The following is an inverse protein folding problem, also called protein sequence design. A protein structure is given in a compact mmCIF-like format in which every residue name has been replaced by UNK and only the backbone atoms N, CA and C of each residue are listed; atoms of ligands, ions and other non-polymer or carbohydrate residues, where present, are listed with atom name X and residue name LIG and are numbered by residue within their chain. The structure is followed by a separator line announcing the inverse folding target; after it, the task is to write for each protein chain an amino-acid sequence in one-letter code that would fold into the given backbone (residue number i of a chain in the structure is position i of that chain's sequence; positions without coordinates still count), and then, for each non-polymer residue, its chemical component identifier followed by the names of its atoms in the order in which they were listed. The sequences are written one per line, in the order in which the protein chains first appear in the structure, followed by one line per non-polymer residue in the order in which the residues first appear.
data_IF_545127517618
#
_entry.id   IF_545127517618
#
_cell.length_a   1.000
_cell.length_b   1.000
_cell.length_c   1.000
_cell.angle_alpha   90.00
_cell.angle_beta   90.00
_cell.angle_gamma   90.00
#
_symmetry.space_group_name_H-M   'P 1'
#
loop_
_entity.id
_entity.type
_entity.pdbx_description
1 polymer ?
#
# COMPACT_ATOMS: atom_id res chain seq x y z
N UNK A 1 -27.06 -2.89 28.67
CA UNK A 1 -25.74 -2.00 28.51
C UNK A 1 -26.56 -0.97 28.94
N UNK A 2 -25.35 0.25 29.51
CA UNK A 2 -25.75 1.53 29.58
C UNK A 2 -25.92 2.14 28.54
N UNK A 3 -26.13 3.06 28.09
CA UNK A 3 -25.93 3.67 26.90
C UNK A 3 -24.85 5.03 27.37
N UNK A 4 -23.86 4.80 26.43
CA UNK A 4 -22.76 5.81 26.64
C UNK A 4 -22.93 6.88 26.53
N UNK A 5 -22.90 8.09 27.41
CA UNK A 5 -22.60 9.80 27.71
C UNK A 5 -22.22 10.08 26.01
N UNK A 6 -22.92 11.18 25.81
CA UNK A 6 -22.23 12.00 24.69
C UNK A 6 -20.92 12.14 24.71
N UNK A 7 -20.38 12.93 26.13
CA UNK A 7 -19.20 13.03 26.34
C UNK A 7 -18.16 12.07 26.04
N UNK A 8 -18.33 10.91 25.70
CA UNK A 8 -17.76 9.58 25.68
C UNK A 8 -17.37 9.52 24.36
N UNK A 9 -19.06 9.98 23.70
CA UNK A 9 -18.93 9.58 22.06
C UNK A 9 -18.01 11.12 21.36
N UNK A 10 -18.16 12.25 21.91
CA UNK A 10 -17.29 12.98 21.46
C UNK A 10 -15.39 12.92 21.66
N UNK A 11 -15.66 12.40 22.82
CA UNK A 11 -13.88 11.67 23.41
C UNK A 11 -13.55 10.57 22.33
N UNK A 12 -14.10 10.02 22.04
CA UNK A 12 -13.63 8.86 20.74
C UNK A 12 -13.63 9.16 19.93
N UNK A 13 -14.36 9.53 19.31
CA UNK A 13 -14.35 10.88 17.93
C UNK A 13 -12.75 11.52 17.54
N UNK A 14 -12.64 12.40 18.54
CA UNK A 14 -11.15 13.18 18.74
C UNK A 14 -10.51 12.25 18.82
N UNK A 15 -10.23 10.83 19.62
CA UNK A 15 -8.74 10.59 19.57
C UNK A 15 -8.72 9.10 18.42
N UNK A 16 -10.09 9.37 17.97
CA UNK A 16 -10.06 8.41 16.29
C UNK A 16 -9.70 9.08 15.48
N UNK A 17 -9.65 10.77 15.14
CA UNK A 17 -9.58 11.63 14.24
C UNK A 17 -7.81 11.60 14.35
N UNK A 18 -7.78 11.66 15.49
CA UNK A 18 -6.09 12.12 16.08
C UNK A 18 -5.32 10.65 15.50
N UNK A 19 -5.72 9.27 15.76
CA UNK A 19 -5.12 8.35 15.89
C UNK A 19 -5.13 8.10 13.69
N UNK A 20 -6.05 8.28 13.04
CA UNK A 20 -5.80 8.86 12.10
C UNK A 20 -4.95 9.42 11.43
N UNK A 21 -4.64 10.69 11.93
CA UNK A 21 -3.60 11.56 11.13
C UNK A 21 -2.74 11.28 11.60
N UNK A 22 -2.64 10.70 12.87
CA UNK A 22 -0.92 10.37 13.09
C UNK A 22 -0.56 8.92 12.78
N UNK A 23 -1.43 8.11 11.83
CA UNK A 23 -0.98 6.69 11.59
C UNK A 23 -1.58 6.60 10.06
N UNK A 24 -2.36 7.01 9.39
CA UNK A 24 -2.73 6.50 8.22
C UNK A 24 -2.47 7.95 7.50
N UNK A 25 -2.50 8.87 7.58
CA UNK A 25 -1.89 10.29 7.03
C UNK A 25 -0.63 10.07 6.67
N UNK A 26 0.75 9.57 7.30
CA UNK A 26 1.71 9.41 6.97
C UNK A 26 2.36 7.98 6.36
N UNK A 27 0.91 7.37 5.91
CA UNK A 27 1.28 6.58 5.01
C UNK A 27 0.56 6.77 3.42
N UNK A 28 0.20 7.42 3.55
CA UNK A 28 -0.15 7.82 2.13
C UNK A 28 0.59 7.59 0.78
N UNK A 29 1.66 8.32 1.11
CA UNK A 29 2.58 8.03 0.15
C UNK A 29 3.31 6.42 -0.13
N UNK A 30 2.65 5.56 0.54
CA UNK A 30 2.96 4.36 0.47
C UNK A 30 2.50 3.75 -0.65
N UNK A 31 0.76 4.05 -1.00
CA UNK A 31 -0.06 4.04 -2.44
C UNK A 31 0.83 4.22 -3.28
N UNK A 32 1.40 5.20 -3.30
CA UNK A 32 1.59 5.93 -4.56
C UNK A 32 3.17 5.09 -4.76
N UNK A 33 4.36 4.73 -4.44
CA UNK A 33 5.33 3.59 -4.11
C UNK A 33 4.58 2.37 -4.46
N UNK A 34 3.59 1.70 -3.94
CA UNK A 34 3.43 0.67 -4.58
C UNK A 34 2.48 0.65 -5.53
N UNK A 35 1.94 1.57 -6.19
CA UNK A 35 1.51 1.79 -7.72
C UNK A 35 2.97 1.95 -8.45
N UNK A 36 3.41 2.61 -7.95
CA UNK A 36 4.81 3.06 -8.96
C UNK A 36 6.05 1.71 -9.37
N UNK A 37 5.62 0.80 -8.33
CA UNK A 37 6.74 -0.56 -7.72
C UNK A 37 5.89 -1.67 -8.65
N UNK A 38 4.46 -1.19 -8.88
CA UNK A 38 3.29 -2.24 -9.78
C UNK A 38 3.73 -1.54 -10.92
N UNK A 39 3.69 -0.92 -11.87
CA UNK A 39 3.73 -0.39 -13.26
C UNK A 39 5.53 -0.59 -13.61
N UNK A 40 6.78 -0.28 -12.74
CA UNK A 40 7.54 -0.55 -13.16
C UNK A 40 8.01 -2.25 -13.45
N UNK A 41 7.24 -2.96 -12.78
CA UNK A 41 7.47 -4.61 -12.42
C UNK A 41 6.06 -5.41 -13.71
N UNK A 42 5.16 -4.47 -13.86
CA UNK A 42 4.44 -5.31 -15.50
C UNK A 42 4.84 -4.54 -16.30
N UNK A 43 5.86 -3.59 -16.65
CA UNK A 43 6.12 -2.62 -18.16
C UNK A 43 7.40 -3.37 -18.03
N UNK A 44 8.06 -3.78 -17.26
CA UNK A 44 9.26 -4.43 -17.42
C UNK A 44 9.84 -6.02 -17.75
N UNK A 45 8.61 -6.42 -16.85
CA UNK A 45 7.30 -7.87 -17.06
C UNK A 45 7.08 -8.09 -18.69
N UNK A 46 6.54 -7.12 -19.22
CA UNK A 46 6.39 -7.29 -20.94
C UNK A 46 7.14 -7.24 -21.41
N UNK A 47 8.02 -5.99 -21.47
CA UNK A 47 9.14 -5.51 -22.26
C UNK A 47 10.74 -6.73 -22.57
N UNK A 48 10.81 -7.38 -20.95
CA UNK A 48 11.44 -8.64 -21.16
C UNK A 48 10.36 -10.13 -21.69
N UNK A 49 9.03 -10.20 -21.03
CA UNK A 49 8.96 -11.19 -22.13
C UNK A 49 8.46 -11.45 -23.61
N UNK A 50 8.20 -9.96 -24.04
CA UNK A 50 7.91 -9.96 -25.17
C UNK A 50 9.41 -9.68 -26.06
N UNK A 51 10.42 -9.70 -25.49
CA UNK A 51 11.60 -9.32 -26.25
C UNK A 51 11.75 -10.49 -27.44
N UNK A 52 11.78 -10.15 -28.30
CA UNK A 52 12.15 -11.81 -29.80
C UNK A 52 13.71 -12.14 -29.69
N UNK A 53 14.43 -11.01 -28.30
CA UNK A 53 16.13 -11.94 -28.68
C UNK A 53 15.89 -12.93 -27.62
N UNK A 54 15.99 -13.82 -28.27
CA UNK A 54 16.03 -15.40 -27.10
C UNK A 54 17.47 -15.34 -26.35
N UNK A 55 17.41 -15.72 -25.14
CA UNK A 55 18.68 -16.06 -24.04
C UNK A 55 19.63 -14.97 -24.44
N UNK A 56 19.98 -14.22 -24.93
CA UNK A 56 21.30 -13.11 -25.39
C UNK A 56 21.27 -12.10 -24.03
N UNK A 57 21.43 -12.39 -23.08
CA UNK A 57 21.67 -11.51 -21.82
C UNK A 57 22.37 -10.09 -22.15
N UNK A 58 21.78 -9.20 -23.39
CA UNK A 58 22.47 -8.07 -23.30
C UNK A 58 23.06 -7.00 -21.87
N UNK A 59 23.78 -6.39 -21.72
CA UNK A 59 23.86 -5.47 -20.94
C UNK A 59 22.45 -4.33 -20.65
N UNK A 60 21.72 -3.97 -21.67
CA UNK A 60 21.29 -3.70 -21.67
C UNK A 60 19.92 -4.38 -20.76
N UNK A 61 19.26 -5.42 -21.20
CA UNK A 61 18.36 -6.60 -20.34
C UNK A 61 18.80 -6.69 -18.87
N UNK A 62 19.80 -6.85 -19.10
CA UNK A 62 20.79 -6.49 -17.50
C UNK A 62 20.35 -6.06 -16.96
N UNK A 63 20.33 -4.57 -17.17
CA UNK A 63 19.92 -3.47 -16.17
C UNK A 63 18.53 -2.85 -16.29
N UNK A 64 17.58 -3.53 -17.44
CA UNK A 64 16.23 -3.74 -16.84
C UNK A 64 15.72 -4.93 -15.97
N UNK A 65 16.21 -5.99 -16.29
CA UNK A 65 16.20 -6.90 -14.97
C UNK A 65 16.20 -6.73 -14.06
N UNK A 66 17.13 -5.94 -13.43
CA UNK A 66 17.51 -5.71 -11.86
C UNK A 66 15.99 -4.61 -11.19
N UNK A 67 16.12 -3.48 -11.67
CA UNK A 67 14.68 -2.91 -11.14
C UNK A 67 13.32 -3.91 -11.33
N UNK A 68 13.40 -4.56 -12.05
CA UNK A 68 12.06 -5.60 -12.57
C UNK A 68 11.79 -6.62 -11.35
N UNK A 69 13.31 -7.15 -10.84
CA UNK A 69 13.67 -8.11 -9.93
C UNK A 69 13.30 -7.24 -8.63
N UNK A 70 13.48 -6.09 -8.35
CA UNK A 70 13.78 -5.32 -6.95
C UNK A 70 11.95 -4.90 -6.93
N UNK A 71 11.47 -4.44 -7.60
CA UNK A 71 9.85 -4.12 -7.84
C UNK A 71 8.87 -5.39 -7.38
N UNK A 72 9.71 -6.91 -8.14
CA UNK A 72 8.93 -8.10 -7.70
C UNK A 72 8.58 -8.50 -6.39
N UNK A 73 10.22 -7.63 -6.08
CA UNK A 73 10.53 -8.34 -4.54
C UNK A 73 9.32 -7.61 -2.97
N UNK A 74 9.11 -5.95 -3.69
CA UNK A 74 9.17 -4.79 -3.41
C UNK A 74 7.12 -5.07 -3.05
N UNK A 75 6.74 -5.68 -4.33
CA UNK A 75 5.14 -5.75 -4.40
C UNK A 75 4.87 -6.59 -3.45
N UNK A 76 5.02 -7.71 -2.69
CA UNK A 76 4.22 -8.53 -1.50
C UNK A 76 4.44 -8.38 -0.49
N UNK A 77 5.82 -7.58 -0.03
CA UNK A 77 6.25 -6.82 1.11
C UNK A 77 5.79 -5.21 0.99
N UNK A 78 5.26 -4.35 0.06
CA UNK A 78 4.10 -3.49 0.19
C UNK A 78 2.26 -3.90 0.35
N UNK A 79 2.53 -5.25 -0.34
CA UNK A 79 0.98 -5.54 -0.79
C UNK A 79 0.49 -5.68 0.91
N UNK A 80 1.64 -6.46 1.95
CA UNK A 80 0.77 -6.62 3.33
C UNK A 80 0.85 -5.55 3.75
N UNK A 81 2.00 -4.52 3.45
CA UNK A 81 1.76 -2.83 4.67
C UNK A 81 0.62 -2.06 4.05
N UNK A 82 0.39 -2.18 2.91
CA UNK A 82 -0.98 -1.35 2.42
C UNK A 82 -2.17 -2.08 2.90
N UNK A 83 -2.41 -3.44 2.90
CA UNK A 83 -3.62 -4.13 3.49
C UNK A 83 -4.00 -4.17 4.56
N UNK A 84 -2.84 -4.12 5.53
CA UNK A 84 -2.52 -4.28 7.09
C UNK A 84 -3.73 -2.43 7.25
N UNK A 85 -2.58 -1.42 6.54
CA UNK A 85 -3.15 -0.50 6.64
C UNK A 85 -4.52 0.19 6.40
N UNK A 86 -5.44 -0.78 4.95
CA UNK A 86 -6.48 -0.39 4.74
C UNK A 86 -7.38 -1.24 5.73
N UNK A 87 -7.44 -2.28 6.15
CA UNK A 87 -7.90 -2.91 6.61
C UNK A 87 -8.12 -1.95 8.58
N UNK A 88 -7.01 -1.64 9.22
CA UNK A 88 -6.88 -0.98 10.08
C UNK A 88 -7.79 0.81 10.15
N UNK A 89 -7.50 1.45 8.63
CA UNK A 89 -8.37 2.34 8.10
C UNK A 89 -9.98 2.35 8.43
N UNK A 90 -10.57 0.68 7.56
CA UNK A 90 -11.72 0.61 7.42
C UNK A 90 -12.26 0.09 8.69
N UNK A 91 -11.65 -0.54 9.92
CA UNK A 91 -12.27 -0.60 10.90
C UNK A 91 -12.25 0.41 12.32
N UNK A 92 -11.06 1.44 11.70
CA UNK A 92 -11.51 3.05 12.26
C UNK A 92 -12.87 3.42 11.51
N UNK A 93 -13.30 3.47 11.09
CA UNK A 93 -14.50 3.93 10.35
C UNK A 93 -15.65 3.25 10.43
N UNK A 94 -15.59 1.53 10.81
CA UNK A 94 -16.77 0.86 11.38
C UNK A 94 -16.90 1.67 13.08
N UNK A 95 -15.65 1.37 13.41
CA UNK A 95 -15.68 1.99 14.80
C UNK A 95 -16.24 3.84 15.41
N UNK A 96 -16.39 4.37 13.94
CA UNK A 96 -16.74 5.87 14.23
C UNK A 96 -18.50 5.88 13.54
N UNK A 97 -18.82 4.77 13.04
CA UNK A 97 -20.03 5.01 12.69
C UNK A 97 -21.24 3.66 13.27
N UNK A 98 -20.77 2.92 13.92
CA UNK A 98 -21.47 2.46 15.18
C UNK A 98 -21.98 3.04 16.56
N UNK A 99 -23.19 3.27 16.02
CA UNK A 99 -24.00 4.67 16.95
C UNK A 99 -24.47 4.45 18.00
#
# INVERSE_FOLDING_TARGET
MQKPSDHWKKLRRATLDRARRNAIDPLAPLHWLYALACIVYLAGFVALQFHPGGADLSVLLAVMLVPVAIAGLLIPLLTGSVLTLHFTSRRLDALTIEN
#
